data_IF_585216592388
#
_entry.id   IF_585216592388
#
_cell.length_a   1.000
_cell.length_b   1.000
_cell.length_c   1.000
_cell.angle_alpha   90.00
_cell.angle_beta   90.00
_cell.angle_gamma   90.00
#
_symmetry.space_group_name_H-M   'P 1'
#
loop_
_entity.id
_entity.type
_entity.pdbx_description
1 polymer ?
#
# COMPACT_ATOMS: atom_id res chain seq x y z
N UNK A 1 -10.72 -27.05 -19.49
CA UNK A 1 -10.98 -25.91 -18.80
C UNK A 1 -10.27 -25.70 -17.22
N UNK A 2 -8.47 -25.37 -17.45
CA UNK A 2 -7.67 -25.35 -15.97
C UNK A 2 -7.89 -23.91 -15.76
N UNK A 3 -8.57 -23.67 -14.58
CA UNK A 3 -8.40 -22.70 -13.69
C UNK A 3 -7.22 -22.78 -12.89
N UNK A 4 -6.35 -22.32 -13.22
CA UNK A 4 -4.81 -22.15 -13.04
C UNK A 4 -5.10 -20.50 -12.42
N UNK A 5 -5.74 -20.07 -11.39
CA UNK A 5 -5.44 -18.62 -10.64
C UNK A 5 -3.84 -18.85 -10.45
N UNK A 6 -3.12 -18.16 -11.51
CA UNK A 6 -1.64 -18.32 -11.33
C UNK A 6 -1.39 -16.76 -10.34
N UNK A 7 -0.46 -17.55 -9.29
CA UNK A 7 -0.40 -16.18 -7.95
C UNK A 7 0.79 -15.44 -8.68
N UNK A 8 0.41 -14.50 -8.57
CA UNK A 8 1.33 -13.27 -9.73
C UNK A 8 2.44 -13.16 -8.35
N UNK A 9 3.54 -13.86 -8.47
CA UNK A 9 4.81 -13.80 -7.81
C UNK A 9 4.98 -12.38 -7.31
N UNK A 10 5.48 -12.00 -5.78
CA UNK A 10 5.52 -11.23 -5.11
C UNK A 10 3.97 -10.22 -4.81
N UNK A 11 2.80 -10.72 -4.92
CA UNK A 11 1.84 -10.33 -4.63
C UNK A 11 1.11 -11.00 -3.18
N UNK A 12 0.87 -9.83 -1.81
CA UNK A 12 0.36 -10.45 -0.66
C UNK A 12 -0.93 -9.76 -0.79
N UNK A 13 -1.54 -10.54 -0.34
CA UNK A 13 -3.12 -9.90 0.28
C UNK A 13 -3.52 -10.15 1.74
N UNK A 14 -2.54 -9.76 2.92
CA UNK A 14 -2.78 -9.70 3.87
C UNK A 14 -1.36 -9.05 5.11
N UNK A 15 -1.85 -7.80 5.61
CA UNK A 15 -0.17 -7.32 6.77
C UNK A 15 0.28 -8.49 6.99
N UNK A 16 -0.13 -9.35 8.14
CA UNK A 16 0.64 -10.32 8.55
C UNK A 16 2.04 -11.12 7.08
N UNK A 17 1.79 -11.53 6.15
CA UNK A 17 2.47 -11.16 5.05
C UNK A 17 3.62 -11.12 5.05
N UNK A 18 4.02 -9.97 5.12
CA UNK A 18 5.20 -8.28 5.31
C UNK A 18 6.39 -9.46 6.15
N UNK A 19 6.25 -10.17 7.77
CA UNK A 19 6.73 -10.74 8.22
C UNK A 19 7.82 -11.95 7.58
N UNK A 20 7.36 -12.28 6.26
CA UNK A 20 8.11 -12.96 5.41
C UNK A 20 9.21 -12.75 4.39
N UNK A 21 8.96 -11.14 4.41
CA UNK A 21 9.90 -10.72 3.33
C UNK A 21 11.27 -9.94 4.57
N UNK A 22 12.27 -10.05 3.46
CA UNK A 22 13.62 -10.24 3.77
C UNK A 22 13.65 -8.34 4.33
N UNK A 23 14.59 -8.62 5.26
CA UNK A 23 15.22 -7.01 5.78
C UNK A 23 14.17 -5.92 6.21
N UNK A 24 15.00 -4.96 6.04
CA UNK A 24 14.02 -3.49 6.28
C UNK A 24 12.82 -3.40 5.38
N UNK A 25 11.85 -3.13 6.05
CA UNK A 25 10.63 -2.92 4.99
C UNK A 25 10.66 -1.10 4.88
N UNK A 26 10.48 -0.71 3.40
CA UNK A 26 10.20 0.72 3.03
C UNK A 26 8.75 0.64 2.41
N UNK A 27 7.67 0.73 2.49
CA UNK A 27 6.35 0.77 2.49
C UNK A 27 5.97 2.38 1.60
N UNK A 28 5.68 2.34 0.12
CA UNK A 28 5.08 3.10 -0.34
C UNK A 28 3.27 2.49 -0.13
N UNK A 29 2.56 3.91 0.24
CA UNK A 29 1.32 3.36 0.55
C UNK A 29 0.47 4.39 -0.43
N UNK A 30 -0.78 3.87 -0.95
CA UNK A 30 -1.72 4.47 -1.78
C UNK A 30 -2.36 3.99 -3.14
N UNK A 31 -4.03 4.42 -2.72
CA UNK A 31 -4.58 3.98 -3.78
C UNK A 31 -4.00 3.99 -5.80
N UNK A 32 -3.13 4.71 -6.02
CA UNK A 32 -2.14 4.63 -7.40
C UNK A 32 -3.31 3.79 -8.58
N UNK A 33 -4.05 4.79 -8.87
CA UNK A 33 -5.03 4.49 -9.60
C UNK A 33 -4.36 5.11 -10.87
N UNK A 34 -3.95 4.91 -12.05
CA UNK A 34 -3.82 5.22 -13.25
C UNK A 34 -2.05 5.39 -13.02
N UNK A 35 -1.29 5.51 -11.52
CA UNK A 35 0.06 5.50 -11.48
C UNK A 35 0.77 6.73 -12.10
N UNK A 36 -0.10 7.73 -12.21
CA UNK A 36 0.93 9.12 -12.38
C UNK A 36 2.19 9.34 -12.01
N UNK A 37 2.74 10.31 -12.40
CA UNK A 37 3.98 10.74 -11.75
C UNK A 37 4.11 10.93 -10.36
N UNK A 38 3.21 11.54 -9.78
CA UNK A 38 2.91 11.60 -8.43
C UNK A 38 3.04 10.60 -7.19
N UNK A 39 2.45 9.20 -8.43
CA UNK A 39 2.24 8.44 -7.38
C UNK A 39 3.52 7.91 -7.71
N UNK A 40 4.01 7.47 -8.97
CA UNK A 40 5.84 6.72 -8.93
C UNK A 40 6.49 7.98 -8.50
N UNK A 41 6.71 8.85 -8.09
CA UNK A 41 7.53 9.69 -7.24
C UNK A 41 7.62 9.27 -6.10
N UNK A 42 6.46 8.66 -5.04
CA UNK A 42 5.63 8.20 -3.90
C UNK A 42 6.63 7.05 -3.66
N UNK A 43 6.47 5.62 -5.02
CA UNK A 43 7.08 4.60 -5.16
C UNK A 43 8.60 4.41 -5.46
N UNK A 44 8.63 5.63 -6.04
CA UNK A 44 10.21 5.95 -6.17
C UNK A 44 11.21 5.73 -4.84
N UNK A 45 10.72 6.69 -4.18
CA UNK A 45 11.11 7.14 -2.89
C UNK A 45 11.38 5.63 -1.85
N UNK A 46 10.44 5.20 -1.82
CA UNK A 46 10.37 4.07 -1.19
C UNK A 46 11.39 2.65 -1.52
N UNK A 47 11.30 2.61 -2.96
CA UNK A 47 12.68 1.68 -4.02
C UNK A 47 14.02 2.56 -3.29
N UNK A 48 14.51 3.69 -3.51
CA UNK A 48 15.67 4.20 -3.29
C UNK A 48 15.87 4.37 -1.49
N UNK A 49 15.23 3.89 -0.83
CA UNK A 49 15.10 4.04 0.58
C UNK A 49 15.26 2.52 0.80
N UNK A 50 14.91 1.45 0.14
CA UNK A 50 14.97 0.33 0.63
C UNK A 50 16.70 -0.40 0.20
N UNK A 51 16.91 0.23 -1.43
CA UNK A 51 17.90 0.20 -2.28
C UNK A 51 19.08 0.76 -1.00
N UNK A 52 19.10 1.64 -0.49
CA UNK A 52 20.14 2.37 0.56
C UNK A 52 20.47 1.57 1.67
N UNK A 53 19.04 1.01 2.33
CA UNK A 53 19.12 0.59 3.84
C UNK A 53 19.52 -0.78 3.38
N UNK A 54 19.48 -1.43 2.19
CA UNK A 54 19.73 -3.09 2.22
C UNK A 54 18.33 -3.76 2.55
N UNK A 55 17.12 -3.09 2.31
CA UNK A 55 15.74 -3.80 2.44
C UNK A 55 14.99 -3.66 0.91
N UNK A 56 13.88 -4.35 1.88
CA UNK A 56 12.65 -4.74 0.75
C UNK A 56 11.35 -3.60 0.14
N UNK A 57 11.59 -3.29 -0.85
CA UNK A 57 10.39 -1.85 -1.22
C UNK A 57 9.02 -2.50 -1.37
N UNK A 58 7.69 -1.87 -0.50
CA UNK A 58 6.40 -2.62 -0.77
C UNK A 58 5.94 -1.59 -1.62
N UNK A 59 5.13 -1.92 -2.18
CA UNK A 59 3.67 -0.58 -2.58
C UNK A 59 2.29 -1.35 -1.96
N UNK A 60 1.87 -1.15 -1.17
CA UNK A 60 0.91 -1.13 -0.40
C UNK A 60 -0.53 -0.11 -1.00
N UNK A 61 -1.37 -0.96 -1.92
CA UNK A 61 -2.18 -0.57 -1.98
C UNK A 61 -3.93 -1.33 -1.53
N UNK A 62 -4.72 -0.88 -2.50
CA UNK A 62 -6.47 -1.41 -2.19
C UNK A 62 -7.33 -1.53 -3.20
N UNK A 63 -7.77 -2.59 -2.76
CA UNK A 63 -9.28 -3.23 -3.76
C UNK A 63 -9.98 -3.74 -3.34
N UNK A 64 -11.17 -3.87 -3.31
CA UNK A 64 -11.86 -2.46 -4.24
C UNK A 64 -11.14 -0.98 -3.90
N UNK A 65 -11.27 -0.05 -4.97
CA UNK A 65 -10.83 0.93 -4.65
C UNK A 65 -11.85 1.69 -3.44
N UNK A 66 -11.45 2.49 -2.60
CA UNK A 66 -12.11 2.87 -1.30
C UNK A 66 -13.07 3.72 -1.60
N UNK A 67 -13.69 4.63 -2.74
CA UNK A 67 -14.23 5.33 -2.83
C UNK A 67 -15.67 4.70 -3.44
N UNK A 68 -15.36 3.45 -4.23
CA UNK A 68 -16.49 2.74 -4.49
C UNK A 68 -17.35 1.81 -3.35
N UNK A 69 -16.63 2.14 -2.51
CA UNK A 69 -17.32 1.01 -1.15
C UNK A 69 -17.91 1.97 -0.28
N UNK A 70 -17.49 3.34 -0.12
CA UNK A 70 -17.46 4.17 0.81
C UNK A 70 -18.36 5.46 0.50
N UNK A 71 -18.65 5.42 -1.27
CA UNK A 71 -19.78 6.70 -1.16
C UNK A 71 -19.60 6.11 -3.09
N UNK A 72 -20.33 4.94 -3.60
CA UNK A 72 -20.51 4.24 -4.54
C UNK A 72 -21.31 5.08 -5.58
N UNK A 73 -21.86 5.46 -5.74
CA UNK A 73 -22.70 6.60 -6.20
C UNK A 73 -21.79 8.02 -6.29
N UNK A 74 -20.52 8.44 -5.89
CA UNK A 74 -19.59 9.15 -5.95
C UNK A 74 -17.86 8.53 -6.84
N UNK A 75 -18.13 7.24 -7.18
CA UNK A 75 -16.98 6.51 -7.55
C UNK A 75 -16.46 6.50 -8.64
N UNK A 76 -15.47 6.94 -8.64
CA UNK A 76 -14.52 7.82 -9.76
C UNK A 76 -14.76 6.70 -10.86
N UNK A 77 -14.74 7.05 -12.62
CA UNK A 77 -13.97 5.85 -13.02
C UNK A 77 -12.76 5.80 -13.47
N UNK A 78 -12.64 4.32 -13.06
CA UNK A 78 -10.89 4.27 -12.24
C UNK A 78 -10.39 4.12 -14.08
N UNK A 79 -8.86 4.65 -13.68
CA UNK A 79 -7.97 4.86 -14.72
C UNK A 79 -7.51 3.43 -15.24
N UNK A 80 -7.33 2.61 -14.38
CA UNK A 80 -6.47 1.02 -14.12
C UNK A 80 -7.86 0.06 -13.92
N UNK A 81 -7.61 -0.70 -14.44
CA UNK A 81 -8.34 -2.56 -13.64
C UNK A 81 -6.61 -2.30 -12.58
N UNK A 82 -7.44 -3.00 -11.37
CA UNK A 82 -6.53 -3.69 -10.83
C UNK A 82 -5.28 -4.39 -10.85
N UNK A 83 -5.28 -5.42 -12.16
CA UNK A 83 -4.33 -6.48 -12.84
C UNK A 83 -3.53 -5.25 -13.23
N UNK A 84 -4.18 -4.35 -14.24
CA UNK A 84 -2.80 -2.79 -14.53
C UNK A 84 -2.48 -2.06 -14.06
N UNK A 85 -3.12 -1.77 -12.75
CA UNK A 85 -1.81 -1.11 -11.57
C UNK A 85 -1.20 -2.01 -11.32
N UNK A 86 -1.45 -2.86 -11.39
CA UNK A 86 0.05 -3.88 -10.60
C UNK A 86 0.66 -4.09 -11.92
N UNK A 87 0.63 -4.02 -12.83
CA UNK A 87 2.16 -4.13 -13.86
C UNK A 87 2.10 -2.84 -14.01
N UNK A 88 1.62 -1.60 -13.61
CA UNK A 88 2.56 -0.66 -13.77
C UNK A 88 3.47 -0.08 -12.72
N UNK A 89 3.05 -0.73 -11.73
CA UNK A 89 4.09 -0.89 -10.37
C UNK A 89 5.00 -1.36 -10.74
N UNK A 90 4.97 -2.91 -10.90
CA UNK A 90 5.76 -3.76 -11.33
C UNK A 90 7.16 -3.01 -12.42
N UNK A 91 6.74 -2.37 -13.46
CA UNK A 91 6.97 -1.82 -14.55
C UNK A 91 8.04 -0.48 -13.55
N UNK A 92 7.87 -0.46 -12.51
CA UNK A 92 8.65 0.80 -11.69
C UNK A 92 9.91 -0.28 -10.96
N UNK A 93 9.94 -1.52 -11.20
CA UNK A 93 10.64 -2.19 -10.35
C UNK A 93 9.96 -2.44 -8.63
N UNK A 94 9.01 -2.54 -8.56
CA UNK A 94 8.48 -3.22 -7.39
C UNK A 94 8.85 -4.66 -7.82
N UNK A 95 9.07 -5.46 -6.92
CA UNK A 95 9.21 -6.83 -6.64
C UNK A 95 7.98 -7.50 -5.72
N UNK A 96 7.55 -6.35 -4.67
CA UNK A 96 6.44 -6.78 -4.13
C UNK A 96 5.51 -5.82 -3.81
N UNK A 97 4.40 -6.10 -3.71
CA UNK A 97 2.92 -5.50 -3.90
C UNK A 97 1.97 -5.98 -2.46
N UNK A 98 1.44 -5.28 -1.85
CA UNK A 98 0.38 -5.40 -0.92
C UNK A 98 -0.92 -5.45 -1.18
N UNK A 99 -2.04 -6.05 -1.71
CA UNK A 99 -3.18 -5.49 -1.61
C UNK A 99 -3.83 -5.62 -0.73
N UNK A 100 -4.72 -4.87 0.33
CA UNK A 100 -5.79 -4.66 1.16
C UNK A 100 -6.80 -4.75 0.60
N UNK A 101 -7.63 -6.16 1.26
CA UNK A 101 -8.91 -6.03 1.05
C UNK A 101 -9.86 -4.49 1.33
N UNK A 102 -10.42 -3.67 0.80
CA UNK A 102 -10.64 -2.52 1.26
C UNK A 102 -12.32 -2.91 1.56
N UNK A 103 -12.92 -2.81 2.22
CA UNK A 103 -13.92 -2.75 2.83
C UNK A 103 -14.68 -1.94 3.94
N UNK A 104 -15.66 -2.17 4.38
CA UNK A 104 -16.41 -1.18 5.43
C UNK A 104 -15.76 -1.52 7.02
N UNK A 105 -15.43 -2.70 6.60
CA UNK A 105 -15.11 -3.18 8.25
C UNK A 105 -13.30 -2.38 8.38
N UNK A 106 -12.31 -3.13 7.40
CA UNK A 106 -11.26 -2.02 7.50
C UNK A 106 -11.42 -0.94 7.59
N UNK A 107 -12.33 0.02 7.09
CA UNK A 107 -12.54 1.37 6.84
C UNK A 107 -12.91 1.90 8.07
N UNK A 108 -13.55 0.86 8.84
CA UNK A 108 -13.44 1.59 10.39
C UNK A 108 -12.20 1.07 11.38
N UNK A 109 -11.03 0.50 10.77
CA UNK A 109 -10.01 0.57 11.75
C UNK A 109 -9.33 1.92 12.31
N UNK A 110 -9.25 2.11 13.10
CA UNK A 110 -8.37 3.25 13.97
C UNK A 110 -6.64 3.21 13.57
N UNK A 111 -6.71 4.81 12.70
CA UNK A 111 -5.46 4.87 12.48
C UNK A 111 -4.39 4.42 12.93
N UNK A 112 -4.22 4.45 13.91
CA UNK A 112 -3.44 4.26 15.06
C UNK A 112 -2.89 2.36 14.99
N UNK A 113 -3.99 2.07 15.06
CA UNK A 113 -4.45 0.16 14.72
C UNK A 113 -3.55 -0.12 13.74
N UNK A 114 -3.79 0.73 12.68
CA UNK A 114 -3.40 0.16 11.19
C UNK A 114 -1.42 0.35 11.13
N UNK A 115 -1.29 1.35 11.42
CA UNK A 115 0.23 1.76 12.02
C UNK A 115 0.82 0.43 12.34
N UNK A 116 0.14 0.26 13.76
CA UNK A 116 0.66 -0.39 14.50
C UNK A 116 0.91 -1.94 13.66
N UNK A 117 0.04 -2.39 13.17
CA UNK A 117 -0.50 -3.59 12.44
C UNK A 117 0.96 -3.96 11.44
N UNK A 118 0.87 -2.68 10.63
CA UNK A 118 2.34 -2.43 9.35
C UNK A 118 3.43 -2.65 10.02
N UNK A 119 3.85 -1.86 11.59
CA UNK A 119 4.97 -2.16 12.27
C UNK A 119 5.19 -3.34 12.92
N UNK A 120 4.05 -4.30 13.09
CA UNK A 120 4.21 -5.55 14.08
C UNK A 120 4.78 -6.33 12.71
N UNK A 121 3.76 -6.48 11.62
CA UNK A 121 4.22 -7.50 10.77
C UNK A 121 5.74 -7.38 10.05
N UNK A 122 5.78 -6.24 9.64
CA UNK A 122 7.35 -5.96 9.34
C UNK A 122 8.36 -5.94 10.33
N UNK A 123 9.76 -6.25 9.84
CA UNK A 123 10.81 -6.92 10.77
C UNK A 123 12.39 -6.05 10.18
N UNK A 124 12.48 -4.77 10.20
CA UNK A 124 12.15 -3.97 10.73
C UNK A 124 11.30 -2.67 9.85
N UNK A 125 9.89 -1.75 10.09
CA UNK A 125 9.80 -0.82 9.24
C UNK A 125 10.55 0.17 9.28
N UNK A 126 11.21 0.59 8.19
CA UNK A 126 11.97 1.94 8.31
C UNK A 126 11.29 3.05 8.39
N UNK A 127 10.25 2.83 6.74
CA UNK A 127 10.15 4.17 6.12
C UNK A 127 8.42 3.72 5.87
N UNK A 128 7.77 4.85 6.09
CA UNK A 128 6.23 4.95 5.26
C UNK A 128 6.74 5.96 4.21
N UNK A 129 6.10 6.06 2.86
CA UNK A 129 6.15 6.96 1.84
C UNK A 129 4.76 7.19 1.54
N UNK A 130 4.17 8.01 1.56
CA UNK A 130 2.88 8.83 0.71
C UNK A 130 2.95 10.16 0.83
N UNK A 131 1.68 10.44 -0.55
CA UNK A 131 1.75 11.53 -0.71
C UNK A 131 1.33 12.66 0.19
N UNK A 132 1.73 14.26 0.12
CA UNK A 132 1.42 14.76 1.29
C UNK A 132 0.19 14.81 2.00
N UNK A 133 -1.17 15.13 1.04
CA UNK A 133 -2.63 15.19 1.61
C UNK A 133 -3.31 14.13 1.46
N UNK A 134 -2.31 12.82 2.51
CA UNK A 134 -2.55 11.39 2.37
C UNK A 134 -3.71 11.37 3.73
N UNK A 135 -4.68 10.76 3.71
CA UNK A 135 -5.44 10.86 5.17
C UNK A 135 -5.92 8.91 4.72
N UNK A 136 -5.78 8.51 6.56
CA UNK A 136 -5.65 6.90 6.17
C UNK A 136 -6.98 6.51 7.66
N UNK A 137 -7.18 5.16 7.72
CA UNK A 137 -7.99 4.80 9.24
C UNK A 137 -9.40 5.38 8.93
N UNK A 138 -10.19 5.20 10.45
CA UNK A 138 -11.69 5.36 10.54
C UNK A 138 -11.84 7.05 10.47
N UNK A 139 -12.92 7.32 9.70
CA UNK A 139 -13.15 8.68 9.23
C UNK A 139 -11.95 9.90 8.73
N UNK A 140 -11.35 8.88 8.18
CA UNK A 140 -10.20 10.02 7.84
C UNK A 140 -8.80 10.58 8.57
N UNK A 141 -9.31 9.92 9.84
CA UNK A 141 -8.51 10.61 11.16
C UNK A 141 -6.66 10.48 10.90
N UNK A 142 -6.30 9.69 10.30
CA UNK A 142 -5.09 9.32 10.48
C UNK A 142 -4.54 10.54 9.15
N UNK A 143 -3.34 10.81 9.32
CA UNK A 143 -2.53 11.84 8.18
C UNK A 143 -1.22 11.35 8.69
N UNK A 144 -0.37 12.77 8.06
CA UNK A 144 1.18 12.32 8.31
C UNK A 144 2.09 12.71 9.47
N UNK A 145 1.18 13.82 9.95
CA UNK A 145 1.36 14.20 11.56
C UNK A 145 1.30 13.22 12.77
N UNK A 146 0.11 12.16 12.70
CA UNK A 146 0.24 11.23 13.38
C UNK A 146 1.24 10.15 12.45
N UNK A 147 1.74 9.56 11.49
CA UNK A 147 2.52 8.91 11.12
C UNK A 147 3.91 9.36 11.95
N UNK A 148 4.57 10.63 12.14
CA UNK A 148 5.58 11.24 12.34
C UNK A 148 5.55 10.97 13.92
N UNK A 149 4.03 11.01 14.66
CA UNK A 149 4.29 10.48 16.23
C UNK A 149 4.29 9.69 16.58
N UNK A 150 4.10 8.64 15.55
CA UNK A 150 4.18 7.29 16.13
C UNK A 150 5.73 6.31 15.36
N UNK A 151 5.94 7.12 14.34
CA UNK A 151 7.82 6.88 14.16
C UNK A 151 8.72 7.06 14.91
N UNK A 152 8.47 7.55 15.89
CA UNK A 152 9.43 8.27 17.07
C UNK A 152 9.76 7.03 18.00
#
# INVERSE_FOLDING_TARGET
MRSGHDAIPGVLRKIGELRNLPGPLHLAIGVFDGVHLGHQAVICRALDGARQGGGTAVVVTFDPHPVRVLRPEHAPRLLTSTAHKLQLIRDLGVTHQLIIHFDHAFAATPPEDFIRELAAAAQPLQEICVGFEWCFGKGRAGNLALIERLGR
#
